data_IF_351527120530
#
_entry.id   IF_351527120530
#
_cell.length_a   1.000
_cell.length_b   1.000
_cell.length_c   1.000
_cell.angle_alpha   90.00
_cell.angle_beta   90.00
_cell.angle_gamma   90.00
#
_symmetry.space_group_name_H-M   'P 1'
#
loop_
_entity.id
_entity.type
_entity.pdbx_description
1 polymer ?
#
# COMPACT_ATOMS: atom_id res chain seq x y z
N UNK A 1 -69.55 -5.18 11.03
CA UNK A 1 -68.53 -6.09 11.03
C UNK A 1 -67.26 -5.58 10.69
N UNK A 2 -66.64 -4.27 11.54
CA UNK A 2 -65.65 -3.77 11.38
C UNK A 2 -64.34 -4.89 11.32
N UNK A 3 -63.00 -5.23 10.40
CA UNK A 3 -62.28 -5.80 10.77
C UNK A 3 -60.95 -5.05 11.14
N UNK A 4 -60.37 -5.17 12.00
CA UNK A 4 -59.47 -4.32 12.51
C UNK A 4 -58.17 -5.16 11.91
N UNK A 5 -57.44 -4.46 10.89
CA UNK A 5 -56.23 -4.60 10.68
C UNK A 5 -55.41 -4.44 11.69
N UNK A 6 -54.32 -5.39 12.32
CA UNK A 6 -53.35 -5.08 13.06
C UNK A 6 -52.18 -5.60 12.32
N UNK A 7 -51.34 -4.12 12.11
CA UNK A 7 -50.32 -4.52 10.98
C UNK A 7 -49.22 -4.22 11.89
N UNK A 8 -48.51 -5.27 11.98
CA UNK A 8 -46.84 -5.78 13.04
C UNK A 8 -46.15 -5.38 11.94
N UNK A 9 -45.19 -4.10 12.72
CA UNK A 9 -44.65 -3.50 12.42
C UNK A 9 -42.82 -4.75 12.70
N UNK A 10 -42.88 -5.46 12.11
CA UNK A 10 -41.21 -6.37 12.25
C UNK A 10 -40.39 -5.23 11.98
N UNK A 11 -39.64 -4.87 12.89
CA UNK A 11 -38.42 -3.83 12.39
C UNK A 11 -37.21 -5.08 12.24
N UNK A 12 -36.80 -5.25 11.18
CA UNK A 12 -35.66 -5.91 10.96
C UNK A 12 -34.63 -5.21 11.55
N UNK A 13 -33.67 -5.14 12.66
CA UNK A 13 -32.49 -4.73 12.72
C UNK A 13 -31.48 -5.02 11.68
N UNK A 14 -31.16 -4.41 11.54
CA UNK A 14 -30.23 -4.97 10.32
C UNK A 14 -28.56 -4.95 11.53
N UNK A 15 -27.93 -6.09 11.82
CA UNK A 15 -26.85 -6.43 12.36
C UNK A 15 -25.96 -5.23 11.58
N UNK A 16 -25.32 -4.32 12.27
CA UNK A 16 -24.30 -3.82 11.43
C UNK A 16 -23.10 -4.76 10.97
N UNK A 17 -23.17 -4.70 9.72
CA UNK A 17 -22.17 -5.41 9.62
C UNK A 17 -20.50 -4.94 9.96
N UNK A 18 -19.91 -6.10 10.98
CA UNK A 18 -18.46 -6.22 11.56
C UNK A 18 -17.72 -5.57 10.41
N UNK A 19 -16.94 -4.41 10.91
CA UNK A 19 -15.49 -3.76 10.37
C UNK A 19 -14.40 -4.77 9.67
N UNK A 20 -13.71 -4.49 8.98
CA UNK A 20 -12.57 -5.54 8.75
C UNK A 20 -11.52 -5.37 9.92
N UNK A 21 -11.28 -3.85 10.65
CA UNK A 21 -10.37 -4.14 11.61
C UNK A 21 -11.11 -4.90 12.95
N UNK A 22 -12.49 -4.96 13.33
CA UNK A 22 -13.17 -5.94 14.16
C UNK A 22 -12.72 -6.93 13.72
N UNK A 23 -12.75 -7.52 12.66
CA UNK A 23 -12.51 -8.93 12.07
C UNK A 23 -11.31 -9.44 12.63
N UNK A 24 -10.39 -8.47 12.30
CA UNK A 24 -8.66 -8.71 12.32
C UNK A 24 -8.60 -8.60 13.94
N UNK A 25 -8.75 -7.97 14.26
CA UNK A 25 -8.57 -7.98 16.23
C UNK A 25 -9.27 -9.61 16.97
N UNK A 26 -9.79 -9.88 16.06
CA UNK A 26 -10.31 -10.80 16.37
C UNK A 26 -9.72 -12.32 15.92
N UNK A 27 -9.52 -12.27 14.86
CA UNK A 27 -9.00 -13.50 14.28
C UNK A 27 -7.68 -13.68 15.07
N UNK A 28 -6.94 -12.36 15.21
CA UNK A 28 -5.59 -12.33 15.92
C UNK A 28 -5.96 -12.41 17.42
N UNK A 29 -7.02 -12.12 17.90
CA UNK A 29 -6.95 -12.90 19.66
C UNK A 29 -7.37 -14.19 19.72
N UNK A 30 -8.27 -14.67 18.88
CA UNK A 30 -8.48 -16.18 18.65
C UNK A 30 -7.27 -17.29 18.27
N UNK A 31 -5.97 -16.65 17.38
CA UNK A 31 -5.17 -17.33 16.81
C UNK A 31 -3.78 -17.39 18.24
N UNK A 32 -4.23 -16.52 19.10
CA UNK A 32 -2.98 -16.50 20.22
C UNK A 32 -3.57 -16.66 21.47
N UNK A 33 -3.13 -17.91 21.76
CA UNK A 33 -3.24 -18.42 23.11
C UNK A 33 -2.81 -17.36 24.57
N UNK A 34 -3.74 -17.25 25.49
CA UNK A 34 -3.80 -15.96 26.45
C UNK A 34 -3.40 -15.05 25.71
N UNK A 35 -3.99 -14.69 24.67
CA UNK A 35 -4.34 -12.86 24.27
C UNK A 35 -4.29 -12.01 25.53
N UNK A 36 -5.52 -12.38 25.62
CA UNK A 36 -6.10 -11.68 26.97
C UNK A 36 -4.88 -10.92 28.01
N UNK A 37 -3.94 -11.91 28.24
CA UNK A 37 -3.14 -11.77 29.13
C UNK A 37 -2.10 -11.32 28.82
N UNK A 38 -1.14 -11.74 27.30
CA UNK A 38 -0.51 -10.89 26.42
C UNK A 38 -0.61 -9.64 25.82
N UNK A 39 -1.44 -9.20 25.50
CA UNK A 39 -2.00 -8.07 24.95
C UNK A 39 -1.49 -6.66 25.88
N UNK A 40 -0.89 -5.70 25.09
CA UNK A 40 -0.59 -4.24 25.69
C UNK A 40 -1.52 -3.76 25.83
N UNK A 41 -2.14 -2.96 27.04
CA UNK A 41 -2.77 -1.97 27.19
C UNK A 41 -2.80 -0.99 26.35
N UNK A 42 -3.99 -0.43 25.48
CA UNK A 42 -4.48 0.34 24.88
C UNK A 42 -2.92 1.45 25.00
N UNK A 43 -2.78 2.02 24.13
CA UNK A 43 -2.13 3.39 23.95
C UNK A 43 -2.73 4.69 24.64
N UNK A 44 -2.12 5.38 25.13
CA UNK A 44 -2.91 6.63 25.48
C UNK A 44 -2.90 7.89 24.46
N UNK A 45 -3.93 8.52 24.56
CA UNK A 45 -3.92 9.57 23.54
C UNK A 45 -2.74 10.62 23.32
N UNK A 46 -1.32 11.16 24.35
CA UNK A 46 0.07 11.50 23.38
C UNK A 46 0.44 10.15 22.53
N UNK A 47 0.71 9.21 22.75
CA UNK A 47 1.51 8.09 22.19
C UNK A 47 0.69 7.38 20.91
N UNK A 48 -0.53 7.41 20.90
CA UNK A 48 -1.26 7.46 19.71
C UNK A 48 -1.00 8.61 18.98
N UNK A 49 -1.69 10.01 19.00
CA UNK A 49 -0.78 10.95 18.68
C UNK A 49 0.47 10.98 18.19
N UNK A 50 1.27 10.47 18.60
CA UNK A 50 2.51 10.54 17.96
C UNK A 50 2.81 9.65 17.00
N UNK A 51 2.42 8.57 17.83
CA UNK A 51 2.10 7.51 16.29
C UNK A 51 1.66 7.73 14.96
N UNK A 52 0.73 8.34 15.09
CA UNK A 52 -0.54 8.57 14.10
C UNK A 52 0.29 9.44 13.32
N UNK A 53 1.30 10.81 13.37
CA UNK A 53 1.29 11.92 12.84
C UNK A 53 2.83 10.99 12.28
N UNK A 54 3.67 10.15 12.77
CA UNK A 54 4.70 9.51 12.51
C UNK A 54 4.66 8.64 11.46
N UNK A 55 3.39 7.64 11.67
CA UNK A 55 3.06 6.81 10.66
C UNK A 55 2.71 7.65 9.14
N UNK A 56 1.72 8.78 9.18
CA UNK A 56 1.16 9.19 8.18
C UNK A 56 1.63 10.43 7.71
N UNK A 57 2.25 11.00 8.34
CA UNK A 57 3.40 12.15 7.93
C UNK A 57 5.03 11.95 7.70
N UNK A 58 5.68 11.11 8.46
CA UNK A 58 6.71 10.88 8.16
C UNK A 58 7.53 12.13 9.68
N UNK A 59 6.54 12.73 10.25
CA UNK A 59 7.00 13.53 11.03
C UNK A 59 6.40 13.75 12.62
N UNK A 60 6.92 14.84 13.16
CA UNK A 60 5.80 14.34 15.19
C UNK A 60 5.14 15.74 14.77
N UNK A 61 4.00 15.43 15.82
CA UNK A 61 3.04 16.54 15.38
C UNK A 61 3.19 18.17 15.82
N UNK A 62 3.66 19.34 15.16
CA UNK A 62 3.40 20.45 16.02
C UNK A 62 3.03 20.68 17.00
N UNK A 63 3.58 21.30 18.06
CA UNK A 63 3.24 21.69 19.65
C UNK A 63 1.42 21.70 19.80
N UNK A 64 1.40 23.10 18.72
CA UNK A 64 -0.23 23.75 19.12
C UNK A 64 -1.06 22.22 18.91
N UNK A 65 -0.86 21.75 17.73
CA UNK A 65 -1.54 20.22 17.21
C UNK A 65 -1.99 19.58 18.53
N UNK A 66 -0.40 19.23 18.93
CA UNK A 66 -0.36 17.89 20.03
C UNK A 66 -1.51 18.80 21.53
N UNK A 67 -1.10 20.31 21.49
CA UNK A 67 -2.04 20.51 23.26
C UNK A 67 -3.92 20.58 21.96
N UNK A 68 -4.01 20.87 21.31
CA UNK A 68 -5.11 20.96 21.16
C UNK A 68 -5.77 19.44 21.11
N UNK A 69 -5.37 18.67 20.68
CA UNK A 69 -5.78 17.33 20.47
C UNK A 69 -6.03 16.93 22.10
N UNK A 70 -4.92 16.70 23.03
CA UNK A 70 -4.82 16.53 24.51
C UNK A 70 -5.78 16.86 24.95
N UNK A 71 -5.75 18.32 24.37
CA UNK A 71 -7.19 19.19 25.35
C UNK A 71 -8.47 18.56 25.05
N UNK A 72 -8.97 17.90 23.85
CA UNK A 72 -9.76 17.46 23.13
C UNK A 72 -10.78 16.26 24.31
N UNK A 73 -12.17 16.14 24.78
CA UNK A 73 -12.46 15.06 24.79
C UNK A 73 -13.45 14.67 24.53
N UNK A 74 -13.72 15.04 22.97
CA UNK A 74 -14.87 14.35 22.00
C UNK A 74 -14.72 13.08 21.90
N UNK A 75 -15.65 12.19 21.78
CA UNK A 75 -15.34 11.02 21.44
C UNK A 75 -15.52 10.95 19.83
N UNK A 76 -14.70 9.55 19.15
CA UNK A 76 -13.90 10.14 17.97
C UNK A 76 -12.61 10.76 17.73
N UNK A 77 -12.45 11.32 18.61
CA UNK A 77 -11.21 12.52 18.21
C UNK A 77 -9.83 12.02 17.49
N UNK A 78 -9.58 10.49 18.07
CA UNK A 78 -8.60 9.69 17.47
C UNK A 78 -8.78 9.00 15.93
N UNK A 79 -10.40 8.85 14.95
CA UNK A 79 -10.73 8.28 14.01
C UNK A 79 -10.45 9.60 12.97
N UNK A 80 -10.95 10.98 13.76
CA UNK A 80 -10.90 12.46 12.86
C UNK A 80 -9.56 12.85 12.81
N UNK A 81 -8.44 12.60 13.71
CA UNK A 81 -7.18 12.85 13.72
C UNK A 81 -6.47 12.17 12.24
N UNK A 82 -6.77 10.41 12.56
CA UNK A 82 -6.68 9.96 11.04
C UNK A 82 -7.20 10.57 9.93
N UNK A 83 -8.46 10.83 9.74
CA UNK A 83 -9.16 11.40 8.50
C UNK A 83 -8.45 12.62 7.98
N UNK A 84 -8.09 13.44 9.06
CA UNK A 84 -7.61 14.98 9.08
C UNK A 84 -5.67 14.65 8.33
N UNK A 85 -5.17 13.87 8.89
CA UNK A 85 -3.81 13.53 8.70
C UNK A 85 -3.83 12.96 7.06
N UNK A 86 -4.51 12.00 6.87
CA UNK A 86 -4.97 11.16 5.52
C UNK A 86 -5.09 12.00 4.12
N UNK A 87 -5.82 13.16 4.66
CA UNK A 87 -6.34 14.41 3.66
C UNK A 87 -5.01 15.46 3.61
N UNK A 88 -3.94 15.38 4.15
CA UNK A 88 -2.95 16.45 4.01
C UNK A 88 -1.56 16.31 3.08
N UNK A 89 -1.07 17.18 2.26
CA UNK A 89 -0.21 16.80 1.36
C UNK A 89 0.59 16.22 2.09
N UNK A 90 0.75 16.62 3.24
CA UNK A 90 2.19 15.53 4.24
C UNK A 90 2.22 14.15 4.00
N UNK A 91 0.90 13.86 3.86
CA UNK A 91 0.54 12.36 3.98
C UNK A 91 1.00 11.65 2.19
N UNK A 92 0.16 13.13 1.42
CA UNK A 92 0.77 12.34 0.06
C UNK A 92 2.96 12.16 -0.08
N UNK A 93 3.41 13.19 0.33
CA UNK A 93 4.85 13.41 0.42
C UNK A 93 4.98 12.41 1.07
N UNK A 94 4.89 11.88 2.38
CA UNK A 94 5.38 10.94 3.40
C UNK A 94 5.36 9.33 2.74
N UNK A 95 4.08 8.57 2.06
CA UNK A 95 3.53 8.23 1.12
C UNK A 95 4.68 7.68 -0.12
N UNK A 96 4.61 8.65 -0.40
CA UNK A 96 5.61 8.72 -2.29
C UNK A 96 7.05 8.66 -1.59
N UNK A 97 7.84 8.99 -0.77
CA UNK A 97 8.95 8.68 -0.24
C UNK A 97 9.26 7.15 -0.12
N UNK A 98 8.51 7.00 1.34
CA UNK A 98 8.26 5.13 1.27
C UNK A 98 7.96 4.39 0.36
N UNK A 99 7.37 4.41 -0.53
CA UNK A 99 7.06 3.41 -1.80
C UNK A 99 7.86 3.95 -2.92
N UNK A 100 8.79 5.09 -3.24
CA UNK A 100 9.99 4.94 -4.31
C UNK A 100 11.01 4.24 -2.92
N UNK A 101 11.36 4.51 -2.17
CA UNK A 101 12.23 3.66 -1.26
C UNK A 101 12.17 2.21 -1.63
N UNK A 102 10.55 1.77 -1.18
CA UNK A 102 10.37 0.29 -1.32
C UNK A 102 10.66 -0.14 -3.12
N UNK A 103 9.35 0.25 -3.95
CA UNK A 103 9.29 0.17 -5.10
C UNK A 103 11.23 0.26 -6.17
N UNK A 104 11.58 1.13 -5.79
CA UNK A 104 13.13 1.27 -6.20
C UNK A 104 14.23 0.94 -5.62
N UNK A 105 13.91 0.59 -4.34
CA UNK A 105 15.28 -0.19 -3.70
C UNK A 105 16.54 0.95 -3.93
N UNK A 106 16.69 2.06 -3.75
CA UNK A 106 17.52 3.52 -4.39
C UNK A 106 18.19 2.84 -5.57
N UNK A 107 17.45 2.62 -6.45
CA UNK A 107 17.92 2.59 -7.88
C UNK A 107 18.68 4.19 -8.70
N UNK A 108 19.57 4.37 -9.05
CA UNK A 108 20.14 5.12 -9.62
C UNK A 108 19.12 5.84 -10.68
N UNK A 109 18.95 7.12 -10.58
CA UNK A 109 18.17 7.48 -11.99
C UNK A 109 18.68 6.97 -13.52
N UNK A 110 18.06 6.40 -14.30
CA UNK A 110 18.71 6.16 -15.53
C UNK A 110 17.99 6.65 -16.93
N UNK A 111 16.78 6.34 -16.86
CA UNK A 111 16.10 6.56 -18.58
C UNK A 111 14.79 7.50 -17.74
N UNK A 112 14.33 7.61 -16.64
CA UNK A 112 13.03 8.52 -16.38
C UNK A 112 13.30 9.75 -15.39
N UNK A 113 13.42 10.75 -15.09
CA UNK A 113 13.49 12.06 -14.36
C UNK A 113 12.68 11.67 -13.08
N UNK A 114 13.88 11.75 -11.80
CA UNK A 114 13.01 11.01 -10.67
C UNK A 114 11.55 11.97 -10.09
N UNK A 115 12.10 13.45 -10.43
CA UNK A 115 10.41 14.00 -10.42
C UNK A 115 9.36 13.45 -10.99
N UNK A 116 9.68 12.86 -12.00
CA UNK A 116 8.12 12.52 -12.73
C UNK A 116 7.84 10.88 -12.01
N UNK A 117 8.37 10.69 -11.71
CA UNK A 117 8.43 9.28 -10.97
C UNK A 117 7.66 9.61 -9.62
N UNK A 118 8.57 10.67 -8.47
CA UNK A 118 7.90 10.95 -7.43
C UNK A 118 6.60 12.07 -7.59
N UNK A 119 6.53 12.12 -8.72
CA UNK A 119 4.51 12.98 -9.03
C UNK A 119 3.76 11.85 -9.16
N UNK A 120 4.14 10.95 -9.95
CA UNK A 120 3.35 9.72 -9.92
C UNK A 120 2.56 9.22 -8.70
N UNK A 121 3.38 9.07 -8.05
CA UNK A 121 3.30 8.30 -6.36
C UNK A 121 2.54 9.71 -6.04
N UNK A 122 3.15 10.66 -5.76
CA UNK A 122 2.59 11.62 -4.72
C UNK A 122 1.03 11.81 -5.34
N UNK A 123 1.00 12.49 -6.32
CA UNK A 123 -0.26 12.13 -6.87
C UNK A 123 -1.37 11.05 -6.61
N UNK A 124 -1.23 9.74 -6.90
CA UNK A 124 -1.59 8.51 -6.67
C UNK A 124 -1.96 8.78 -5.02
N UNK A 125 -0.86 8.86 -4.17
CA UNK A 125 -1.39 8.81 -3.05
C UNK A 125 -2.65 9.85 -2.39
N UNK A 126 -2.23 11.28 -3.02
CA UNK A 126 -3.33 12.35 -2.53
C UNK A 126 -4.49 12.42 -3.34
N UNK A 127 -5.00 11.34 -4.53
CA UNK A 127 -6.26 10.95 -4.71
C UNK A 127 -6.38 9.51 -4.13
N UNK A 128 -5.69 9.38 -3.30
CA UNK A 128 -5.93 7.88 -2.69
C UNK A 128 -6.07 6.52 -3.76
N UNK A 129 -5.25 6.47 -4.83
CA UNK A 129 -6.14 5.73 -6.14
C UNK A 129 -5.73 4.30 -5.48
N UNK A 130 -6.70 2.92 -5.96
CA UNK A 130 -6.59 1.98 -5.79
C UNK A 130 -5.47 1.28 -5.98
N UNK A 131 -4.89 0.41 -5.20
CA UNK A 131 -4.05 -0.39 -5.31
C UNK A 131 -3.59 -0.98 -6.86
N UNK A 132 -4.43 -1.60 -6.79
CA UNK A 132 -4.69 -2.32 -8.07
C UNK A 132 -4.43 -1.61 -9.61
N UNK A 133 -4.79 -0.46 -9.46
CA UNK A 133 -4.81 0.98 -10.15
C UNK A 133 -3.34 1.60 -10.33
N UNK A 134 -2.50 1.41 -9.12
CA UNK A 134 -1.42 2.08 -9.21
C UNK A 134 -0.53 1.08 -9.83
N UNK A 135 -0.48 -0.29 -9.59
CA UNK A 135 0.16 -1.32 -10.12
C UNK A 135 0.15 -1.17 -11.02
N UNK A 136 -1.26 -1.76 -11.90
CA UNK A 136 -1.66 -1.90 -13.31
C UNK A 136 -0.84 -0.92 -13.43
N UNK A 137 -0.87 0.79 -13.32
CA UNK A 137 -0.38 2.10 -14.02
C UNK A 137 1.18 1.65 -13.87
N UNK A 138 2.23 1.14 -13.03
CA UNK A 138 3.82 0.60 -12.83
C UNK A 138 3.87 -0.42 -14.01
N UNK A 139 2.91 -1.89 -14.01
CA UNK A 139 3.23 -2.98 -14.86
C UNK A 139 2.94 -2.92 -16.06
N UNK A 140 1.89 -1.96 -16.59
CA UNK A 140 1.67 -1.75 -18.10
C UNK A 140 2.34 -0.41 -18.91
N UNK A 141 2.87 -0.33 -18.04
CA UNK A 141 3.43 1.73 -18.97
C UNK A 141 4.66 1.34 -19.73
N UNK A 142 4.92 1.72 -21.03
CA UNK A 142 6.04 1.10 -21.82
C UNK A 142 6.80 2.25 -21.76
N UNK A 143 6.80 3.50 -21.38
CA UNK A 143 7.30 4.93 -21.16
C UNK A 143 7.42 5.77 -22.82
N UNK A 144 6.23 5.48 -23.46
CA UNK A 144 6.20 5.41 -25.07
C UNK A 144 5.35 7.34 -24.60
N UNK A 145 4.43 7.46 -23.61
CA UNK A 145 3.67 8.73 -23.65
C UNK A 145 4.28 9.69 -23.12
N UNK A 146 5.30 10.91 -23.23
CA UNK A 146 5.88 11.81 -22.82
C UNK A 146 5.42 12.41 -21.49
N UNK A 147 3.59 12.71 -21.32
CA UNK A 147 3.21 13.03 -20.31
C UNK A 147 2.82 12.21 -19.07
N UNK A 148 3.13 11.05 -19.08
CA UNK A 148 2.93 10.01 -18.36
C UNK A 148 3.74 8.75 -18.30
N UNK A 149 5.43 9.24 -18.36
CA UNK A 149 6.32 8.77 -18.32
C UNK A 149 6.44 7.87 -16.68
N UNK A 150 6.17 8.73 -15.61
CA UNK A 150 6.89 8.56 -14.31
C UNK A 150 6.69 6.68 -14.41
N UNK A 151 5.51 6.29 -14.12
CA UNK A 151 5.09 4.75 -14.39
C UNK A 151 6.51 4.09 -14.38
N UNK A 152 6.89 4.16 -15.65
CA UNK A 152 7.75 3.31 -16.80
C UNK A 152 9.24 3.55 -15.77
N UNK A 153 9.24 3.89 -15.35
CA UNK A 153 10.79 4.08 -14.09
C UNK A 153 11.03 2.66 -13.72
N UNK A 154 9.68 2.31 -13.40
CA UNK A 154 10.20 0.44 -12.98
C UNK A 154 11.09 -0.32 -14.12
N UNK A 155 10.77 -0.67 -14.95
CA UNK A 155 11.18 -1.23 -16.00
C UNK A 155 11.86 -0.46 -16.62
N UNK A 156 12.47 0.61 -16.56
CA UNK A 156 13.46 1.26 -17.87
C UNK A 156 14.61 1.70 -17.11
N UNK A 157 14.18 2.32 -15.49
CA UNK A 157 15.79 1.62 -14.75
C UNK A 157 16.44 0.61 -14.15
N UNK A 158 15.60 -0.45 -14.48
CA UNK A 158 16.03 -1.85 -14.57
C UNK A 158 16.40 -1.94 -15.86
N UNK A 159 17.23 -1.79 -16.90
CA UNK A 159 17.28 -1.74 -18.44
C UNK A 159 16.82 -2.25 -18.39
N UNK A 160 15.15 -3.17 -18.64
CA UNK A 160 14.15 -3.79 -18.76
C UNK A 160 14.52 -4.97 -18.77
N UNK A 161 15.56 -6.28 -18.00
CA UNK A 161 16.05 -6.97 -17.71
C UNK A 161 15.09 -7.90 -16.70
N UNK A 162 14.77 -9.06 -17.74
CA UNK A 162 13.65 -9.93 -17.44
C UNK A 162 13.74 -10.61 -16.21
N UNK A 163 14.88 -10.74 -15.65
CA UNK A 163 15.11 -11.59 -14.35
C UNK A 163 14.99 -10.37 -13.43
N UNK A 164 15.31 -9.16 -13.23
CA UNK A 164 15.34 -8.49 -12.31
C UNK A 164 14.01 -8.33 -11.81
N UNK A 165 13.27 -7.69 -13.07
CA UNK A 165 11.66 -7.47 -12.99
C UNK A 165 11.00 -8.43 -12.74
N UNK A 166 11.14 -9.97 -12.95
CA UNK A 166 10.56 -10.65 -12.41
C UNK A 166 10.49 -11.30 -10.98
N UNK A 167 12.01 -11.16 -10.59
CA UNK A 167 11.94 -11.31 -8.97
C UNK A 167 11.31 -9.86 -8.04
N UNK A 168 11.63 -8.71 -8.70
CA UNK A 168 11.50 -7.96 -8.26
C UNK A 168 9.98 -7.47 -8.11
N UNK A 169 9.11 -7.74 -9.18
CA UNK A 169 7.52 -8.05 -9.49
C UNK A 169 6.97 -9.50 -8.53
N UNK A 170 7.62 -10.16 -8.22
CA UNK A 170 7.18 -11.75 -7.18
C UNK A 170 7.13 -10.86 -5.96
N UNK A 171 8.50 -10.16 -5.28
CA UNK A 171 8.75 -10.24 -4.14
C UNK A 171 7.63 -8.57 -3.82
N UNK A 172 7.35 -7.43 -4.50
CA UNK A 172 6.80 -6.44 -3.62
C UNK A 172 5.49 -6.45 -4.17
N UNK A 173 5.48 -7.43 -5.54
CA UNK A 173 3.43 -7.03 -5.55
C UNK A 173 2.83 -8.12 -5.17
N UNK A 174 3.58 -9.37 -4.99
CA UNK A 174 3.10 -11.08 -4.91
C UNK A 174 3.84 -11.28 -3.27
N UNK A 175 4.47 -10.91 -2.93
CA UNK A 175 5.03 -11.27 -1.63
C UNK A 175 6.18 -12.77 -1.80
N UNK A 176 6.27 -13.15 -2.87
CA UNK A 176 7.02 -14.45 -3.01
C UNK A 176 8.60 -14.06 -3.36
N UNK A 177 9.41 -14.51 -2.99
CA UNK A 177 10.85 -14.64 -2.79
C UNK A 177 11.14 -15.73 -3.60
N UNK A 178 11.46 -15.03 -5.21
CA UNK A 178 11.83 -16.19 -6.16
C UNK A 178 13.72 -16.11 -6.47
N UNK A 179 14.25 -15.83 -5.76
CA UNK A 179 15.56 -15.57 -5.57
C UNK A 179 16.47 -17.25 -6.08
N UNK A 180 16.32 -18.17 -5.56
CA UNK A 180 16.51 -19.75 -5.54
C UNK A 180 15.73 -19.94 -7.14
N UNK A 181 14.34 -19.79 -7.40
CA UNK A 181 13.99 -20.48 -7.83
C UNK A 181 13.86 -19.92 -9.87
N UNK A 182 14.89 -19.20 -10.02
CA UNK A 182 15.03 -19.37 -11.40
C UNK A 182 16.69 -20.48 -11.54
N UNK A 183 17.37 -21.30 -11.01
CA UNK A 183 18.04 -22.22 -11.21
C UNK A 183 17.56 -23.35 -10.68
N UNK A 184 16.80 -23.58 -9.77
CA UNK A 184 16.59 -24.46 -9.30
C UNK A 184 14.97 -24.82 -8.59
N UNK A 185 14.31 -25.23 -8.04
CA UNK A 185 12.77 -25.37 -7.03
C UNK A 185 13.88 -25.03 -5.57
N UNK A 186 12.92 -24.79 -4.78
CA UNK A 186 13.43 -24.21 -3.56
C UNK A 186 13.61 -25.37 -2.50
N UNK A 187 14.23 -24.70 -2.05
CA UNK A 187 15.67 -26.33 -0.85
C UNK A 187 14.69 -26.50 0.20
N UNK A 188 13.97 -25.80 0.85
CA UNK A 188 13.26 -25.09 1.95
C UNK A 188 11.62 -25.23 2.01
N UNK A 189 11.41 -24.85 0.37
CA UNK A 189 9.86 -24.40 0.51
C UNK A 189 9.10 -25.31 -0.38
N UNK A 190 8.82 -26.17 -0.43
CA UNK A 190 8.15 -27.16 -1.76
C UNK A 190 7.19 -26.41 -2.88
N UNK A 191 6.63 -25.35 -2.47
CA UNK A 191 5.62 -24.40 -3.00
C UNK A 191 6.21 -23.56 -4.35
N UNK A 192 7.98 -23.32 -4.04
CA UNK A 192 8.57 -22.47 -4.61
C UNK A 192 9.37 -23.44 -5.63
N UNK A 193 8.72 -23.43 -6.68
CA UNK A 193 8.86 -23.98 -8.27
C UNK A 193 10.29 -22.99 -8.57
N UNK A 194 10.81 -23.81 -9.63
CA UNK A 194 11.36 -23.15 -10.34
C UNK A 194 10.47 -22.62 -11.76
N UNK A 195 9.33 -23.72 -12.14
CA UNK A 195 8.26 -23.45 -13.05
C UNK A 195 7.71 -22.29 -12.58
N UNK A 196 7.22 -21.90 -11.12
CA UNK A 196 6.71 -20.28 -10.82
C UNK A 196 7.62 -19.62 -11.03
N UNK A 197 8.98 -19.34 -11.24
CA UNK A 197 9.61 -17.88 -11.75
C UNK A 197 9.36 -18.15 -13.47
N UNK A 198 9.88 -19.06 -13.74
CA UNK A 198 9.22 -18.95 -15.44
C UNK A 198 7.99 -18.55 -15.61
N UNK A 199 7.05 -19.10 -15.01
CA UNK A 199 5.74 -18.54 -15.50
C UNK A 199 5.37 -17.08 -15.48
N UNK A 200 5.87 -16.52 -14.35
CA UNK A 200 5.73 -14.82 -13.77
C UNK A 200 6.62 -14.53 -14.95
N UNK A 201 7.92 -14.59 -15.24
CA UNK A 201 8.91 -14.63 -16.33
C UNK A 201 8.35 -14.38 -17.85
N UNK A 202 7.70 -15.37 -17.98
CA UNK A 202 7.13 -15.06 -19.40
C UNK A 202 6.29 -14.10 -19.58
N UNK A 203 5.56 -13.51 -18.66
CA UNK A 203 5.03 -12.12 -18.84
C UNK A 203 5.89 -10.99 -19.21
N UNK A 204 7.46 -10.84 -19.11
CA UNK A 204 8.22 -9.99 -19.24
C UNK A 204 9.35 -10.35 -20.49
N UNK A 205 9.24 -11.58 -21.10
CA UNK A 205 10.23 -11.91 -21.87
C UNK A 205 10.50 -11.24 -23.37
N UNK A 206 9.18 -10.38 -23.48
CA UNK A 206 9.24 -9.39 -24.53
C UNK A 206 9.43 -7.66 -24.32
N UNK A 207 9.76 -7.80 -22.57
CA UNK A 207 10.10 -6.61 -22.48
C UNK A 207 11.28 -6.03 -22.47
N UNK A 208 11.62 -4.87 -23.65
CA UNK A 208 13.71 -4.31 -23.53
C UNK A 208 13.23 -2.96 -23.86
N UNK A 209 14.29 -2.44 -23.85
CA UNK A 209 14.64 -0.89 -23.65
C UNK A 209 14.42 -0.53 -25.32
N UNK A 210 13.75 0.41 -25.85
CA UNK A 210 14.08 0.76 -27.07
C UNK A 210 15.15 2.39 -26.64
N UNK A 211 15.81 3.21 -27.05
CA UNK A 211 16.58 3.84 -27.25
C UNK A 211 16.36 4.69 -28.47
N UNK A 212 15.43 6.03 -29.08
CA UNK A 212 15.22 6.52 -30.21
C UNK A 212 16.32 7.30 -30.19
N UNK A 213 17.33 6.93 -31.29
CA UNK A 213 18.35 7.73 -31.84
C UNK A 213 18.34 9.03 -32.61
N UNK A 214 17.02 9.04 -32.47
CA UNK A 214 16.96 10.79 -33.43
C UNK A 214 16.29 12.10 -31.98
N UNK A 215 16.01 11.19 -31.06
CA UNK A 215 15.79 12.26 -29.73
C UNK A 215 17.24 12.50 -28.82
N UNK A 216 18.13 11.70 -29.39
CA UNK A 216 19.09 12.18 -28.40
C UNK A 216 19.79 13.78 -28.84
#
# INVERSE_FOLDING_TARGET
VLGLCLLLNATFKVAAQETLATQIDRLVALQTPDYDKLAAPLADDAEFLRRAWLDLTGSVPPSADARAFLADQSPGKRAQLIDRLLATPEYARHMQRQFDLWLMRRLPQKNVPVPEWEKFLRESFATNKPWDQLVRQILSNDGSDPNNRGPARFYLDRDGDMHVITKDVAKLFLGLNFECTQCHDHPQIEEFRQEHYYGISAFFVRSFVMTDKEKR
#
